data_IF_322989839095
#
_entry.id   IF_322989839095
#
_cell.length_a   1.000
_cell.length_b   1.000
_cell.length_c   1.000
_cell.angle_alpha   90.00
_cell.angle_beta   90.00
_cell.angle_gamma   90.00
#
_symmetry.space_group_name_H-M   'P 1'
#
loop_
_entity.id
_entity.type
_entity.pdbx_description
1 polymer ?
#
# COMPACT_ATOMS: atom_id res chain seq x y z
N UNK A 1 26.74 -22.54 -57.73
CA UNK A 1 26.63 -22.63 -55.86
C UNK A 1 26.28 -21.33 -55.56
N UNK A 2 24.79 -20.86 -55.18
CA UNK A 2 24.72 -19.46 -54.68
C UNK A 2 23.83 -19.55 -53.27
N UNK A 3 25.10 -19.03 -52.48
CA UNK A 3 24.66 -19.02 -51.03
C UNK A 3 23.54 -17.72 -50.60
N UNK A 4 22.54 -18.35 -50.30
CA UNK A 4 21.06 -17.72 -49.60
C UNK A 4 22.05 -17.22 -48.14
N UNK A 5 21.55 -16.03 -48.02
CA UNK A 5 21.86 -15.68 -46.68
C UNK A 5 21.21 -15.48 -45.81
N UNK A 6 20.85 -15.72 -44.90
CA UNK A 6 19.57 -15.72 -44.29
C UNK A 6 19.65 -14.70 -43.10
N UNK A 7 19.22 -13.76 -43.20
CA UNK A 7 19.05 -12.42 -42.62
C UNK A 7 17.92 -12.85 -41.49
N UNK A 8 18.71 -13.22 -40.39
CA UNK A 8 17.41 -13.25 -38.75
C UNK A 8 17.23 -11.79 -38.20
N UNK A 9 16.34 -11.32 -38.35
CA UNK A 9 15.69 -10.15 -37.47
C UNK A 9 15.88 -9.93 -35.89
N UNK A 10 17.53 -10.01 -35.61
CA UNK A 10 17.34 -9.46 -33.45
C UNK A 10 16.24 -8.42 -33.38
N UNK A 11 14.92 -9.40 -33.10
CA UNK A 11 14.11 -8.91 -31.95
C UNK A 11 14.88 -8.40 -30.65
N UNK A 12 15.08 -6.88 -30.36
CA UNK A 12 15.49 -6.28 -29.50
C UNK A 12 14.29 -6.17 -28.65
N UNK A 13 13.98 -6.91 -27.39
CA UNK A 13 13.12 -7.33 -26.18
C UNK A 13 13.60 -6.05 -25.36
N UNK A 14 12.30 -5.19 -25.56
CA UNK A 14 13.07 -3.69 -24.68
C UNK A 14 12.47 -4.66 -23.27
N UNK A 15 13.59 -4.55 -22.64
CA UNK A 15 12.67 -4.27 -21.15
C UNK A 15 12.05 -3.39 -20.67
N UNK A 16 10.84 -3.80 -20.31
CA UNK A 16 9.95 -2.57 -19.60
C UNK A 16 10.34 -2.62 -18.66
N UNK A 17 11.12 -1.07 -18.20
CA UNK A 17 11.56 -0.76 -16.94
C UNK A 17 10.08 -0.48 -16.32
N UNK A 18 10.38 -0.63 -14.95
CA UNK A 18 9.10 0.01 -14.19
C UNK A 18 9.44 1.29 -13.91
N UNK A 19 8.44 2.15 -14.16
CA UNK A 19 8.45 3.55 -13.75
C UNK A 19 8.73 3.68 -12.20
N UNK A 20 9.99 4.69 -12.03
CA UNK A 20 10.74 4.62 -10.75
C UNK A 20 8.80 5.24 -9.42
N UNK A 21 8.96 4.56 -8.40
CA UNK A 21 7.88 5.66 -7.17
C UNK A 21 7.99 6.98 -7.70
N UNK A 22 6.99 7.74 -7.60
CA UNK A 22 6.77 9.20 -7.44
C UNK A 22 6.42 9.88 -6.19
N UNK A 23 6.88 10.80 -6.05
CA UNK A 23 6.85 11.83 -4.90
C UNK A 23 5.36 12.71 -5.09
N UNK A 24 4.15 12.27 -4.34
CA UNK A 24 2.93 13.22 -4.39
C UNK A 24 2.28 12.97 -3.25
N UNK A 25 1.52 14.33 -3.27
CA UNK A 25 0.26 14.16 -2.85
C UNK A 25 -1.20 13.92 -3.21
N UNK A 26 -1.74 13.08 -2.52
CA UNK A 26 -3.08 12.57 -2.65
C UNK A 26 -3.90 12.66 -1.75
N UNK A 27 -4.94 13.03 -2.07
CA UNK A 27 -6.57 13.50 -0.93
C UNK A 27 -7.70 12.76 -1.80
N UNK A 28 -8.40 11.63 -1.01
CA UNK A 28 -9.36 10.63 -1.29
C UNK A 28 -10.53 11.08 -0.38
N UNK A 29 -11.77 11.01 -1.10
CA UNK A 29 -13.14 11.33 -0.50
C UNK A 29 -13.70 9.45 -0.57
N UNK A 30 -13.86 9.48 0.79
CA UNK A 30 -14.61 8.03 1.17
C UNK A 30 -15.72 7.98 1.36
N UNK A 31 -16.26 7.07 0.73
CA UNK A 31 -18.12 6.55 0.84
C UNK A 31 -18.15 5.42 1.13
N UNK A 32 -19.36 5.37 2.07
CA UNK A 32 -19.68 3.51 2.64
C UNK A 32 -20.39 3.33 1.11
N UNK A 33 -19.95 1.99 1.17
CA UNK A 33 -19.76 0.92 -0.12
C UNK A 33 -21.20 -0.21 0.11
N UNK A 34 -20.59 -1.10 1.27
CA UNK A 34 -21.44 -2.16 2.18
C UNK A 34 -21.52 -2.27 3.46
N UNK A 35 -22.01 -2.58 4.08
CA UNK A 35 -22.26 -2.88 5.81
C UNK A 35 -22.59 -4.62 5.70
N UNK A 36 -21.86 -5.19 5.94
CA UNK A 36 -21.80 -6.96 6.04
C UNK A 36 -22.69 -7.05 6.94
N UNK A 37 -23.26 -6.69 8.20
CA UNK A 37 -23.78 -6.80 9.30
C UNK A 37 -25.04 -5.95 9.35
N UNK A 38 -25.10 -4.91 8.46
CA UNK A 38 -25.72 -3.77 8.71
C UNK A 38 -25.58 -3.36 9.78
N UNK A 39 -24.50 -2.88 10.57
CA UNK A 39 -23.83 -2.73 11.54
C UNK A 39 -23.60 -1.30 11.43
N UNK A 40 -23.27 -0.57 10.38
CA UNK A 40 -23.25 0.81 10.08
C UNK A 40 -24.03 0.82 8.74
N UNK A 41 -24.96 1.97 9.16
CA UNK A 41 -26.14 3.20 8.36
C UNK A 41 -25.28 3.68 7.31
N UNK A 42 -24.32 4.69 7.69
CA UNK A 42 -24.07 5.16 6.86
C UNK A 42 -22.09 5.60 7.46
N UNK A 43 -21.22 5.45 6.49
CA UNK A 43 -19.61 6.45 6.97
C UNK A 43 -19.26 6.83 5.70
N UNK A 44 -18.93 8.06 5.88
CA UNK A 44 -18.30 9.19 4.75
C UNK A 44 -16.80 9.39 5.51
N UNK A 45 -15.88 10.01 4.52
CA UNK A 45 -14.47 10.21 4.98
C UNK A 45 -13.66 10.94 4.37
N UNK A 46 -12.32 11.41 4.85
CA UNK A 46 -11.11 11.62 4.01
C UNK A 46 -10.19 11.04 4.33
N UNK A 47 -9.35 11.20 2.94
CA UNK A 47 -7.94 10.38 3.68
C UNK A 47 -6.85 11.44 2.69
N UNK A 48 -5.68 11.79 3.21
CA UNK A 48 -4.64 12.37 2.62
C UNK A 48 -3.65 11.34 2.58
N UNK A 49 -2.82 11.21 1.70
CA UNK A 49 -1.74 10.73 1.64
C UNK A 49 -0.72 10.90 0.81
N UNK A 50 0.57 10.96 1.73
CA UNK A 50 2.00 12.20 0.85
C UNK A 50 3.10 11.15 0.56
N UNK A 51 3.97 10.87 -0.09
CA UNK A 51 5.02 10.31 0.17
C UNK A 51 6.11 11.21 -0.92
N UNK A 52 7.02 11.29 -0.09
CA UNK A 52 7.81 12.31 -0.99
C UNK A 52 9.36 11.13 -0.44
N UNK A 53 10.21 11.94 -1.91
CA UNK A 53 11.54 11.54 -1.78
C UNK A 53 12.21 12.16 -1.08
N UNK A 54 13.47 11.78 -0.24
CA UNK A 54 14.66 12.65 0.51
C UNK A 54 15.75 12.34 -0.03
N UNK A 55 15.85 11.77 -1.33
CA UNK A 55 16.92 10.94 -1.65
C UNK A 55 17.91 9.90 -0.95
N UNK A 56 17.74 9.66 -0.03
CA UNK A 56 17.92 8.34 1.05
C UNK A 56 17.14 7.68 1.64
N UNK A 57 15.72 7.95 1.52
CA UNK A 57 14.49 7.60 1.86
C UNK A 57 13.46 8.28 1.41
N UNK A 58 12.04 7.01 1.98
CA UNK A 58 10.90 7.53 1.53
C UNK A 58 9.80 8.28 2.39
N UNK A 59 9.41 9.50 2.86
CA UNK A 59 8.77 9.25 3.67
C UNK A 59 7.03 9.34 3.11
N UNK A 60 6.66 8.60 4.28
CA UNK A 60 5.12 8.37 3.89
C UNK A 60 4.45 9.00 5.23
N UNK A 61 3.00 9.73 4.83
CA UNK A 61 2.02 10.03 5.87
C UNK A 61 1.06 9.84 5.01
N UNK A 62 0.00 9.23 6.15
CA UNK A 62 -1.49 9.16 5.68
C UNK A 62 -2.30 9.49 6.79
N UNK A 63 -3.40 10.44 7.06
CA UNK A 63 -3.97 10.98 7.64
C UNK A 63 -5.32 10.65 6.99
N UNK A 64 -6.22 10.07 8.29
CA UNK A 64 -7.58 9.17 7.85
C UNK A 64 -8.44 9.66 8.51
N UNK A 65 -9.61 9.98 8.12
CA UNK A 65 -10.82 10.08 8.92
C UNK A 65 -11.92 9.72 8.64
N UNK A 66 -12.68 8.82 9.42
CA UNK A 66 -14.41 8.30 9.35
C UNK A 66 -14.87 9.16 10.00
N UNK A 67 -16.01 9.34 9.94
CA UNK A 67 -17.65 9.10 10.18
C UNK A 67 -18.32 8.55 9.94
N UNK A 68 -18.62 7.91 11.19
CA UNK A 68 -19.68 6.23 11.05
C UNK A 68 -20.73 6.25 11.28
N UNK A 69 -22.17 6.19 11.08
CA UNK A 69 -23.19 6.05 12.01
C UNK A 69 -23.79 4.48 12.14
N UNK A 70 -24.20 3.92 13.53
CA UNK A 70 -24.55 2.28 13.39
C UNK A 70 -25.73 2.33 13.74
N UNK A 71 -26.18 1.54 13.48
CA UNK A 71 -27.67 0.55 13.46
C UNK A 71 -28.16 1.39 14.23
N UNK A 72 -27.87 1.77 15.71
CA UNK A 72 -28.39 2.14 17.03
C UNK A 72 -28.42 4.01 16.72
N UNK A 73 -28.22 4.43 15.59
CA UNK A 73 -27.99 6.28 15.82
C UNK A 73 -26.57 6.52 16.54
N UNK A 74 -26.09 5.48 17.21
CA UNK A 74 -24.45 6.27 17.06
C UNK A 74 -23.72 6.61 16.59
N UNK A 75 -23.15 8.22 16.57
CA UNK A 75 -21.73 8.70 15.75
C UNK A 75 -20.86 8.35 16.50
N UNK A 76 -20.00 7.16 15.27
CA UNK A 76 -18.29 7.36 16.12
C UNK A 76 -17.51 8.25 14.80
N UNK A 77 -16.75 8.98 15.66
CA UNK A 77 -15.24 9.88 14.82
C UNK A 77 -14.06 9.05 15.14
N UNK A 78 -13.83 8.63 13.79
CA UNK A 78 -12.44 7.91 13.76
C UNK A 78 -11.17 9.01 12.90
N UNK A 79 -9.69 8.91 13.94
CA UNK A 79 -8.76 9.26 13.14
C UNK A 79 -7.95 8.71 13.33
N UNK A 80 -6.93 8.43 12.33
CA UNK A 80 -5.81 7.26 12.01
C UNK A 80 -4.81 8.47 11.48
N UNK A 81 -3.51 8.75 12.19
CA UNK A 81 -2.53 9.02 11.40
C UNK A 81 -1.37 7.76 11.54
N UNK A 82 -0.73 7.71 10.61
CA UNK A 82 0.29 6.66 9.53
C UNK A 82 1.31 7.43 9.27
N UNK A 83 2.76 7.27 9.61
CA UNK A 83 4.01 7.95 8.87
C UNK A 83 5.31 6.58 8.98
N UNK A 84 5.81 6.54 7.86
CA UNK A 84 7.30 6.11 8.06
C UNK A 84 8.20 6.71 7.63
N UNK A 85 9.21 6.46 7.91
CA UNK A 85 10.74 7.17 7.36
C UNK A 85 11.16 5.28 6.71
N UNK A 86 11.28 5.26 5.23
CA UNK A 86 11.29 3.91 4.79
C UNK A 86 13.11 3.90 3.58
N UNK A 87 14.09 3.58 4.32
CA UNK A 87 15.34 3.55 3.60
C UNK A 87 15.09 2.99 1.80
N UNK A 88 16.24 4.09 0.81
CA UNK A 88 15.62 3.21 -0.60
C UNK A 88 16.24 2.19 -0.86
N UNK A 89 16.88 0.88 -0.06
CA UNK A 89 17.22 -0.04 0.23
C UNK A 89 16.16 -1.19 0.66
N UNK A 90 15.12 -0.48 1.07
CA UNK A 90 14.29 -1.34 1.35
C UNK A 90 14.49 -2.20 2.62
N UNK A 91 15.76 -1.50 3.76
CA UNK A 91 16.35 -2.48 4.89
C UNK A 91 15.95 -1.86 6.38
N UNK A 92 15.40 -0.20 6.39
CA UNK A 92 15.16 0.36 7.46
C UNK A 92 13.92 0.85 7.67
N UNK A 93 13.45 1.13 8.81
CA UNK A 93 12.12 2.05 8.83
C UNK A 93 12.19 2.51 10.03
N UNK A 94 11.67 3.88 10.21
CA UNK A 94 11.28 4.58 11.36
C UNK A 94 9.27 4.33 10.71
N UNK A 95 8.86 3.82 11.98
CA UNK A 95 7.08 4.16 12.10
C UNK A 95 6.89 4.63 12.88
N UNK A 96 5.62 5.06 12.63
CA UNK A 96 4.37 5.53 14.19
C UNK A 96 3.08 5.46 13.28
N UNK A 97 2.23 4.85 14.45
CA UNK A 97 0.54 4.53 13.76
C UNK A 97 0.10 5.41 14.99
N UNK A 98 -1.00 6.12 15.29
CA UNK A 98 -1.93 6.39 16.34
C UNK A 98 -3.54 6.42 15.80
N UNK A 99 -4.23 6.12 16.03
CA UNK A 99 -5.55 6.05 16.24
C UNK A 99 -6.83 6.46 17.12
N UNK A 100 -7.32 7.51 17.12
CA UNK A 100 -8.42 8.16 17.98
C UNK A 100 -10.04 7.52 17.85
N UNK A 101 -10.28 7.04 18.57
CA UNK A 101 -11.95 7.00 17.94
C UNK A 101 -12.85 7.92 19.32
N UNK A 102 -13.32 8.91 18.78
CA UNK A 102 -14.47 9.63 19.99
C UNK A 102 -13.03 10.27 20.77
N UNK A 103 -12.59 10.61 20.50
CA UNK A 103 -11.73 11.35 21.19
C UNK A 103 -10.71 10.78 22.28
N UNK A 104 -10.67 9.37 22.23
CA UNK A 104 -9.88 8.81 23.11
C UNK A 104 -8.57 8.00 22.01
N UNK A 105 -7.71 7.93 22.59
CA UNK A 105 -6.63 7.08 21.75
C UNK A 105 -6.50 5.62 22.01
N UNK A 106 -7.03 5.11 20.57
CA UNK A 106 -7.46 3.60 20.57
C UNK A 106 -6.16 2.36 20.67
N UNK A 107 -5.06 3.01 19.81
CA UNK A 107 -3.89 2.43 19.35
C UNK A 107 -2.64 3.48 18.90
N UNK A 108 -1.88 3.30 19.66
CA UNK A 108 -0.56 4.22 19.32
C UNK A 108 0.72 2.85 19.21
N UNK A 109 1.43 3.13 18.29
CA UNK A 109 2.33 1.96 17.57
C UNK A 109 3.41 2.88 17.35
N UNK A 110 4.96 3.22 18.11
CA UNK A 110 5.77 3.26 17.66
C UNK A 110 7.37 2.50 17.63
N UNK A 111 7.72 2.60 16.34
CA UNK A 111 9.17 1.65 16.90
C UNK A 111 10.28 1.88 15.93
N UNK A 112 11.02 1.06 15.18
CA UNK A 112 11.89 1.04 14.26
C UNK A 112 12.00 -0.22 13.77
N UNK A 113 12.64 -0.76 12.09
CA UNK A 113 12.51 -2.15 11.37
C UNK A 113 14.23 -1.71 10.99
N UNK A 114 14.44 -3.00 11.06
CA UNK A 114 15.69 -3.35 10.49
C UNK A 114 15.54 -4.74 9.58
N UNK A 115 15.91 -5.15 8.87
CA UNK A 115 16.12 -6.02 7.68
C UNK A 115 18.03 -6.23 7.12
N UNK A 116 18.16 -7.51 7.24
CA UNK A 116 19.36 -7.60 6.76
C UNK A 116 19.40 -7.10 5.26
N UNK A 117 18.67 -7.13 4.79
CA UNK A 117 18.10 -6.31 2.88
C UNK A 117 17.01 -6.16 2.99
N UNK A 118 16.25 -5.69 2.02
CA UNK A 118 15.01 -5.79 1.42
C UNK A 118 14.50 -7.67 1.15
N UNK A 119 13.41 -7.69 1.74
CA UNK A 119 13.39 -9.21 1.25
C UNK A 119 14.07 -10.47 2.24
N UNK A 120 14.95 -9.83 3.54
CA UNK A 120 15.90 -10.54 4.08
C UNK A 120 14.77 -11.23 5.10
N UNK A 121 15.54 -11.66 6.45
CA UNK A 121 14.79 -11.29 7.76
C UNK A 121 15.26 -10.25 8.56
N UNK A 122 14.67 -10.21 9.56
CA UNK A 122 15.30 -8.89 10.81
C UNK A 122 14.18 -9.04 11.70
N UNK A 123 14.20 -7.67 12.72
CA UNK A 123 13.55 -7.57 13.23
C UNK A 123 12.78 -6.16 13.62
N UNK A 124 11.66 -5.71 14.12
CA UNK A 124 11.22 -4.77 14.71
C UNK A 124 11.16 -3.90 16.39
N UNK A 125 11.66 -3.14 16.70
CA UNK A 125 12.17 -2.90 18.34
C UNK A 125 10.52 -1.86 17.94
N UNK A 126 9.64 -2.45 19.54
CA UNK A 126 9.06 -1.20 19.33
C UNK A 126 9.06 -0.76 20.40
N UNK A 127 8.61 0.83 20.76
CA UNK A 127 8.89 1.94 22.05
C UNK A 127 7.50 2.00 22.79
N UNK A 128 6.27 1.76 21.72
CA UNK A 128 4.75 1.76 22.20
C UNK A 128 4.20 0.94 21.39
N UNK A 129 2.94 0.29 22.13
CA UNK A 129 2.62 0.59 23.21
C UNK A 129 3.46 -0.08 24.98
N UNK A 130 4.40 -1.24 24.10
CA UNK A 130 5.15 -1.17 25.18
C UNK A 130 6.71 -1.83 24.43
N UNK A 131 7.68 -1.73 25.35
CA UNK A 131 9.10 -1.80 24.49
C UNK A 131 9.18 -3.72 24.29
N UNK A 132 9.34 -3.68 22.86
CA UNK A 132 9.27 -5.48 22.51
C UNK A 132 10.06 -5.27 21.31
N UNK A 133 11.18 -6.45 21.28
CA UNK A 133 11.72 -6.92 19.79
C UNK A 133 10.88 -8.06 19.25
N UNK A 134 10.40 -8.00 18.16
CA UNK A 134 9.74 -9.16 17.10
C UNK A 134 10.42 -9.47 16.22
N UNK A 135 10.90 -10.31 15.96
CA UNK A 135 11.16 -11.29 14.42
C UNK A 135 10.45 -10.67 13.26
N UNK A 136 11.15 -10.34 12.26
CA UNK A 136 10.83 -10.68 10.80
C UNK A 136 11.08 -11.31 10.10
N UNK A 137 10.23 -12.53 9.28
CA UNK A 137 11.01 -13.49 8.84
C UNK A 137 11.84 -13.23 7.54
N UNK A 138 12.04 -14.29 6.91
CA UNK A 138 12.50 -14.04 5.49
C UNK A 138 11.67 -13.77 4.77
N UNK A 139 12.11 -12.93 3.55
CA UNK A 139 10.91 -12.59 2.73
C UNK A 139 10.27 -11.13 2.59
N UNK A 140 10.39 -10.66 4.29
CA UNK A 140 9.62 -9.62 4.47
C UNK A 140 10.20 -8.34 3.81
N UNK A 141 9.30 -7.61 3.11
CA UNK A 141 9.24 -6.30 3.10
C UNK A 141 8.53 -5.20 3.48
N UNK A 142 9.44 -3.67 3.27
CA UNK A 142 8.79 -2.41 4.09
C UNK A 142 7.71 -2.16 3.06
N UNK A 143 6.93 -1.03 3.22
CA UNK A 143 5.67 -0.75 2.10
C UNK A 143 6.36 -0.22 1.04
N UNK A 144 7.16 0.63 0.97
CA UNK A 144 7.73 1.12 -0.09
C UNK A 144 8.43 -0.42 -0.96
N UNK A 145 9.19 -0.68 -0.83
CA UNK A 145 9.62 -2.10 -0.97
C UNK A 145 8.18 -2.96 -1.34
N UNK A 146 7.52 -3.03 -1.28
CA UNK A 146 5.92 -4.18 -1.24
C UNK A 146 5.36 -3.65 -2.82
N UNK A 147 5.48 -2.10 -2.20
CA UNK A 147 4.58 -1.61 -3.65
C UNK A 147 5.56 -1.46 -4.99
N UNK A 148 7.06 -1.34 -4.81
CA UNK A 148 7.58 -1.65 -5.53
C UNK A 148 7.49 -3.23 -6.42
N UNK A 149 7.73 -3.76 -5.34
CA UNK A 149 7.75 -5.47 -5.52
C UNK A 149 6.11 -6.02 -6.21
N UNK A 150 5.21 -5.48 -5.90
CA UNK A 150 3.92 -5.90 -6.89
C UNK A 150 4.15 -5.18 -8.14
N UNK A 151 4.22 -3.93 -8.65
CA UNK A 151 4.27 -3.13 -9.62
C UNK A 151 5.50 -4.04 -10.81
N UNK A 152 6.42 -4.07 -9.88
CA UNK A 152 7.42 -5.18 -10.95
C UNK A 152 6.53 -6.43 -11.11
N UNK A 153 5.64 -7.12 -10.56
CA UNK A 153 4.89 -8.45 -10.77
C UNK A 153 3.97 -8.17 -11.75
N UNK A 154 3.69 -7.10 -11.26
CA UNK A 154 2.24 -7.09 -12.69
C UNK A 154 2.58 -6.46 -13.73
N UNK A 155 3.77 -5.76 -13.98
CA UNK A 155 4.43 -5.14 -15.45
C UNK A 155 5.28 -6.66 -15.68
N UNK A 156 5.34 -7.38 -14.91
CA UNK A 156 5.80 -8.69 -15.37
C UNK A 156 5.00 -9.84 -16.06
N UNK A 157 3.88 -9.23 -15.96
CA UNK A 157 2.48 -10.24 -16.41
C UNK A 157 2.02 -11.14 -15.26
N UNK A 158 2.71 -11.06 -13.99
CA UNK A 158 2.35 -12.11 -13.02
C UNK A 158 0.71 -11.72 -12.50
N UNK A 159 0.06 -12.98 -12.00
CA UNK A 159 -1.11 -12.90 -11.28
C UNK A 159 -1.12 -12.74 -9.97
N UNK A 160 -0.19 -13.25 -9.63
CA UNK A 160 -0.47 -13.39 -7.85
C UNK A 160 1.34 -12.99 -7.44
N UNK A 161 1.13 -12.14 -6.18
CA UNK A 161 2.51 -12.10 -5.59
C UNK A 161 2.18 -12.52 -3.74
N UNK A 162 2.84 -13.20 -3.09
CA UNK A 162 2.27 -13.71 -1.64
C UNK A 162 4.22 -13.20 -0.90
N UNK A 163 4.24 -12.27 0.02
CA UNK A 163 5.35 -11.69 0.71
C UNK A 163 5.32 -11.49 2.06
N UNK A 164 5.51 -11.75 3.34
CA UNK A 164 5.58 -10.96 4.16
C UNK A 164 5.82 -9.60 4.15
N UNK A 165 4.90 -8.35 4.81
CA UNK A 165 4.99 -7.35 4.81
C UNK A 165 5.33 -6.40 5.84
N UNK A 166 5.98 -5.97 6.70
CA UNK A 166 5.88 -5.36 7.80
C UNK A 166 5.60 -3.75 7.97
N UNK A 167 4.78 -3.02 7.94
CA UNK A 167 4.22 -1.79 7.94
C UNK A 167 4.38 -1.24 9.22
N UNK A 168 4.56 -1.85 10.39
CA UNK A 168 4.32 -1.19 11.33
C UNK A 168 2.78 -0.63 12.13
N UNK A 169 1.75 -1.07 11.25
CA UNK A 169 0.34 -1.01 11.63
C UNK A 169 0.35 -1.92 12.50
N UNK A 170 0.59 -2.85 13.14
CA UNK A 170 0.58 -3.62 13.86
C UNK A 170 1.74 -4.24 15.17
N UNK A 171 1.33 -4.18 16.03
CA UNK A 171 2.61 -4.42 17.18
C UNK A 171 2.95 -5.98 17.58
N UNK A 172 2.40 -6.79 16.47
CA UNK A 172 3.13 -8.28 16.45
C UNK A 172 3.61 -8.48 15.64
N UNK A 173 4.08 -7.85 14.41
CA UNK A 173 5.37 -7.53 13.53
C UNK A 173 4.56 -7.76 12.20
N UNK A 174 5.24 -8.99 11.55
CA UNK A 174 5.14 -8.82 10.02
C UNK A 174 3.48 -9.60 9.65
N UNK A 175 3.04 -9.38 8.85
CA UNK A 175 1.69 -9.63 8.22
C UNK A 175 2.01 -10.99 7.36
N UNK A 176 1.60 -11.79 6.54
CA UNK A 176 1.27 -12.33 5.32
C UNK A 176 0.72 -11.62 4.31
N UNK A 177 0.99 -11.22 3.31
CA UNK A 177 0.43 -10.64 2.26
C UNK A 177 0.01 -11.43 0.86
N UNK A 178 -1.55 -11.21 0.53
CA UNK A 178 -1.52 -12.12 -0.90
C UNK A 178 -2.44 -10.82 -1.71
N UNK A 179 -1.01 -10.96 -2.83
CA UNK A 179 -1.89 -9.93 -3.72
C UNK A 179 -2.81 -10.63 -5.34
N UNK A 180 -3.36 -10.34 -5.71
CA UNK A 180 -4.20 -10.73 -6.66
C UNK A 180 -4.10 -9.45 -7.81
N UNK A 181 -3.32 -9.10 -8.88
CA UNK A 181 -3.39 -8.94 -10.07
C UNK A 181 -4.16 -8.95 -10.63
N UNK A 182 -5.51 -8.63 -11.00
CA UNK A 182 -6.60 -8.69 -11.62
C UNK A 182 -6.77 -8.12 -13.25
N UNK A 183 -6.39 -7.08 -13.23
CA UNK A 183 -5.79 -6.61 -14.72
C UNK A 183 -4.21 -5.80 -14.47
N UNK A 184 -3.65 -5.83 -16.02
CA UNK A 184 -2.37 -5.06 -16.17
C UNK A 184 -2.66 -4.08 -17.66
N UNK A 185 -2.90 -3.14 -17.73
CA UNK A 185 -2.47 -2.12 -19.22
C UNK A 185 -1.70 -1.56 -19.39
N UNK A 186 -1.63 -1.15 -20.60
CA UNK A 186 -0.80 -0.48 -21.06
C UNK A 186 -1.43 1.07 -21.20
N UNK A 187 -0.21 2.51 -21.04
CA UNK A 187 -0.57 3.96 -21.16
C UNK A 187 -1.80 3.98 -21.88
N UNK A 188 -3.06 4.85 -20.94
CA UNK A 188 -4.31 5.54 -21.64
C UNK A 188 -4.52 6.81 -20.91
N UNK A 189 -5.23 7.38 -21.30
CA UNK A 189 -5.93 8.53 -21.05
C UNK A 189 -6.69 9.18 -19.67
N UNK A 190 -6.29 9.32 -19.09
CA UNK A 190 -6.37 9.51 -17.37
C UNK A 190 -7.22 10.71 -17.22
N UNK A 191 -8.22 11.02 -15.84
CA UNK A 191 -8.63 12.17 -15.06
C UNK A 191 -7.44 12.61 -15.12
N UNK A 192 -6.37 12.08 -14.50
CA UNK A 192 -5.35 13.38 -14.28
C UNK A 192 -4.21 12.68 -15.37
N UNK A 193 -3.87 13.76 -15.96
CA UNK A 193 -2.99 14.12 -17.39
C UNK A 193 -1.34 13.36 -16.38
N UNK A 194 -1.12 13.47 -15.57
CA UNK A 194 0.04 13.22 -14.70
C UNK A 194 0.36 11.60 -14.90
N UNK A 195 -0.77 10.89 -14.93
CA UNK A 195 -0.57 9.59 -14.84
C UNK A 195 -1.00 8.46 -16.61
N UNK A 196 -1.70 10.02 -17.26
CA UNK A 196 -2.13 9.24 -18.36
C UNK A 196 -0.88 8.53 -19.44
N UNK A 197 0.23 8.35 -19.39
CA UNK A 197 1.40 8.05 -19.65
C UNK A 197 2.38 6.59 -19.06
N UNK A 198 1.36 6.57 -17.89
CA UNK A 198 1.90 5.31 -17.23
C UNK A 198 0.98 4.02 -17.64
N UNK A 199 1.51 2.72 -17.48
CA UNK A 199 0.64 1.30 -17.62
C UNK A 199 0.02 1.34 -15.93
N UNK A 200 -1.36 1.03 -16.20
CA UNK A 200 -1.58 0.76 -14.54
C UNK A 200 -2.59 -0.71 -14.55
N UNK A 201 -3.38 -1.12 -13.69
CA UNK A 201 -4.11 -2.16 -13.51
C UNK A 201 -4.66 -2.04 -12.41
N UNK A 202 -5.69 -2.98 -11.84
CA UNK A 202 -6.52 -3.07 -10.75
C UNK A 202 -5.56 -4.77 -10.06
N UNK A 203 -5.83 -4.14 -8.32
CA UNK A 203 -4.73 -5.42 -7.71
C UNK A 203 -5.72 -5.33 -6.40
N UNK A 204 -5.94 -6.28 -6.05
CA UNK A 204 -6.42 -6.68 -4.53
C UNK A 204 -5.58 -7.32 -3.48
N UNK A 205 -5.31 -6.98 -2.87
CA UNK A 205 -4.26 -7.15 -1.55
C UNK A 205 -5.32 -7.58 -0.50
N UNK A 206 -4.92 -8.87 0.09
CA UNK A 206 -5.46 -9.62 1.48
C UNK A 206 -4.21 -9.43 2.56
N UNK A 207 -4.44 -9.56 3.75
CA UNK A 207 -3.65 -8.94 4.81
C UNK A 207 -4.10 -9.80 6.11
N UNK A 208 -3.44 -10.91 6.48
CA UNK A 208 -3.24 -12.51 7.23
C UNK A 208 -2.70 -12.35 8.15
N UNK A 209 -3.16 -11.90 9.82
CA UNK A 209 -2.43 -12.14 11.15
C UNK A 209 -1.68 -13.60 10.91
N UNK A 210 -0.01 -13.50 11.10
CA UNK A 210 0.63 -14.36 11.46
C UNK A 210 0.63 -15.05 12.65
N UNK A 211 0.16 -14.77 13.46
CA UNK A 211 0.14 -14.90 15.14
C UNK A 211 -1.34 -16.14 15.30
N UNK A 212 -2.14 -16.08 14.08
CA UNK A 212 -3.24 -16.96 14.39
C UNK A 212 -3.14 -17.31 12.68
N UNK A 213 -3.63 -18.79 13.09
CA UNK A 213 -3.68 -19.64 11.25
C UNK A 213 -4.87 -18.98 10.93
N UNK A 214 -5.18 -17.52 10.74
CA UNK A 214 -6.67 -17.31 10.74
C UNK A 214 -6.49 -17.53 8.81
N UNK A 215 -8.05 -18.14 8.54
CA UNK A 215 -8.44 -18.62 7.29
C UNK A 215 -8.83 -17.36 6.75
N UNK A 216 -9.06 -16.17 7.05
CA UNK A 216 -9.99 -15.12 6.61
C UNK A 216 -8.84 -13.79 7.09
N UNK A 217 -8.65 -12.51 5.72
CA UNK A 217 -7.78 -11.78 6.10
C UNK A 217 -8.10 -10.62 7.24
N UNK A 218 -7.80 -10.14 7.74
CA UNK A 218 -7.78 -9.05 9.18
C UNK A 218 -8.38 -8.14 8.04
N UNK A 219 -7.39 -7.39 7.18
CA UNK A 219 -8.20 -6.18 6.39
C UNK A 219 -7.69 -6.92 4.69
N UNK A 220 -8.97 -5.79 3.78
CA UNK A 220 -8.75 -6.16 2.44
C UNK A 220 -8.69 -4.70 1.70
N UNK A 221 -7.99 -4.65 0.84
CA UNK A 221 -7.79 -3.56 -0.03
C UNK A 221 -7.72 -4.03 -1.47
N UNK A 222 -8.59 -3.37 -1.88
CA UNK A 222 -8.90 -3.52 -3.51
C UNK A 222 -8.12 -1.30 -3.90
N UNK A 223 -7.40 -1.45 -5.60
CA UNK A 223 -7.52 -0.70 -6.43
C UNK A 223 -6.47 -0.28 -7.56
N UNK A 224 -7.01 0.60 -7.97
CA UNK A 224 -5.94 0.66 -9.46
C UNK A 224 -4.92 1.43 -8.97
N UNK A 225 -3.81 0.73 -9.42
CA UNK A 225 -2.16 0.97 -9.35
C UNK A 225 -2.08 1.84 -10.65
N UNK A 226 -1.14 2.76 -10.23
CA UNK A 226 -0.40 2.92 -11.86
C UNK A 226 1.20 2.67 -11.48
N UNK A 227 1.89 2.82 -12.54
CA UNK A 227 3.49 1.83 -12.53
C UNK A 227 4.59 2.91 -11.56
N UNK A 228 4.04 3.95 -11.24
CA UNK A 228 4.61 4.95 -10.38
C UNK A 228 4.51 4.89 -8.66
N UNK A 229 3.16 3.89 -8.47
CA UNK A 229 2.76 4.01 -6.99
C UNK A 229 1.81 4.82 -6.88
N UNK A 230 1.33 5.51 -7.61
CA UNK A 230 -0.13 6.11 -7.39
C UNK A 230 -1.19 5.44 -7.39
N UNK A 231 -2.53 5.46 -6.80
CA UNK A 231 -3.72 4.66 -6.71
C UNK A 231 -4.65 5.66 -7.13
N UNK A 232 -6.00 5.10 -7.35
CA UNK A 232 -7.16 5.56 -7.70
C UNK A 232 -7.97 4.22 -7.37
N UNK A 233 -9.25 4.67 -7.23
CA UNK A 233 -10.63 3.55 -6.57
C UNK A 233 -10.40 3.19 -5.24
N UNK A 234 -10.08 3.23 -4.74
CA UNK A 234 -9.93 2.39 -3.69
C UNK A 234 -11.38 1.57 -3.30
N UNK A 235 -10.87 0.34 -2.68
CA UNK A 235 -11.84 -0.20 -2.23
C UNK A 235 -11.48 -1.09 -1.23
N UNK A 236 -12.24 -0.16 0.40
CA UNK A 236 -11.16 -0.87 1.65
C UNK A 236 -12.34 -1.32 2.13
N UNK A 237 -12.03 -2.82 2.72
CA UNK A 237 -12.47 -3.84 3.55
C UNK A 237 -12.28 -3.72 4.96
N UNK A 238 -12.87 -3.27 6.20
CA UNK A 238 -12.16 -3.11 7.33
C UNK A 238 -13.07 -4.49 8.22
N UNK A 239 -14.15 -5.16 7.80
CA UNK A 239 -14.75 -6.38 8.08
C UNK A 239 -15.30 -6.06 7.93
N UNK A 240 -16.20 -5.33 9.20
CA UNK A 240 -17.42 -4.90 9.36
C UNK A 240 -18.52 -4.19 8.11
N UNK A 241 -17.55 -3.53 7.52
CA UNK A 241 -18.56 -2.41 6.40
C UNK A 241 -16.67 -2.28 5.35
N UNK A 242 -17.29 -2.10 4.41
CA UNK A 242 -16.75 -1.46 3.03
C UNK A 242 -17.01 0.07 2.83
N UNK A 243 -15.75 0.79 2.52
CA UNK A 243 -15.59 1.89 2.11
C UNK A 243 -14.87 2.18 0.62
N UNK A 244 -15.65 2.57 -0.27
CA UNK A 244 -14.51 3.60 -1.67
C UNK A 244 -13.90 4.67 -1.60
N UNK A 245 -13.29 4.86 -2.12
CA UNK A 245 -12.37 5.96 -2.00
C UNK A 245 -12.02 6.33 -3.47
N UNK A 246 -12.53 7.44 -3.49
CA UNK A 246 -12.09 7.71 -5.31
C UNK A 246 -10.95 9.69 -4.81
N UNK A 247 -10.10 9.05 -5.78
CA UNK A 247 -8.73 10.46 -5.82
C UNK A 247 -9.41 11.86 -6.36
N UNK A 248 -9.10 12.76 -5.51
CA UNK A 248 -9.96 13.81 -5.44
C UNK A 248 -8.66 15.18 -5.73
N UNK A 249 -7.39 14.99 -5.31
CA UNK A 249 -6.60 15.72 -5.69
C UNK A 249 -5.44 14.93 -5.52
N UNK A 250 -4.36 15.13 -6.63
CA UNK A 250 -3.42 14.87 -7.08
C UNK A 250 -1.67 16.06 -7.47
N UNK A 251 -1.21 16.15 -6.69
CA UNK A 251 -0.05 16.92 -6.63
C UNK A 251 0.72 16.05 -7.02
N UNK A 252 1.90 15.96 -7.74
CA UNK A 252 3.30 15.18 -8.27
C UNK A 252 3.91 16.07 -7.69
N UNK A 253 4.84 16.24 -6.99
CA UNK A 253 6.09 16.36 -6.84
C UNK A 253 7.59 15.94 -7.06
N UNK A 254 8.06 17.46 -7.95
CA UNK A 254 9.26 16.75 -9.05
C UNK A 254 10.42 16.35 -7.54
N UNK A 255 10.90 14.76 -8.33
CA UNK A 255 11.85 14.42 -7.45
C UNK A 255 13.21 15.56 -7.41
N UNK A 256 13.21 15.84 -5.86
CA UNK A 256 14.48 16.34 -5.62
C UNK A 256 15.97 15.57 -5.97
N UNK A 257 15.68 14.53 -6.44
CA UNK A 257 17.20 13.47 -5.96
C UNK A 257 17.49 13.79 -7.57
#
# INVERSE_FOLDING_TARGET
MRMFAVLVPLLAAHAACAAPLAAHHAVYQLTLDSSKDQDVTEAHGTMTYDVLDTCAAWTTSQHLVIDLTNKDGQDVHMVSDYATLESHDGAHMDFHTKQVTDQAVTEQIDGTAVLDRSGGRGHADFTTPERKTVLLPQGTLLPMAHTGALIDAAIAGKKFLSVPLFDGTTADGAQDTFVTIESWHKPSPQKWPALSALSAGHVHIAFFDRTTAAETPNYEIGMQYFANGVADGLTMDFGGFVMNGRLQTLDMHPGRC
#
